data_IF_637193598074
#
_entry.id   IF_637193598074
#
_cell.length_a   1.000
_cell.length_b   1.000
_cell.length_c   1.000
_cell.angle_alpha   90.00
_cell.angle_beta   90.00
_cell.angle_gamma   90.00
#
_symmetry.space_group_name_H-M   'P 1'
#
loop_
_entity.id
_entity.type
_entity.pdbx_description
1 polymer ?
#
# COMPACT_ATOMS: atom_id res chain seq x y z
N UNK A 1 0.21 10.19 -4.32
CA UNK A 1 0.18 9.26 -3.72
C UNK A 1 -0.97 8.67 -3.23
N UNK A 2 -1.97 7.49 -3.25
CA UNK A 2 -2.69 7.30 -3.05
C UNK A 2 -3.36 6.59 -1.77
N UNK A 3 -4.09 6.65 -0.77
CA UNK A 3 -4.31 5.81 0.32
C UNK A 3 -5.71 5.54 -0.09
N UNK A 4 -5.93 4.74 0.18
CA UNK A 4 -7.49 3.66 0.40
C UNK A 4 -7.30 2.78 1.65
N UNK A 5 -8.53 2.61 2.05
CA UNK A 5 -8.65 1.95 3.43
C UNK A 5 -10.21 1.89 4.43
N UNK A 6 -10.34 1.12 5.20
CA UNK A 6 -10.93 1.16 6.29
C UNK A 6 -10.42 1.07 7.54
N UNK A 7 -11.32 0.81 9.02
CA UNK A 7 -10.90 0.91 9.99
C UNK A 7 -9.65 -0.23 10.36
N UNK A 8 -9.63 -1.10 9.76
CA UNK A 8 -8.83 -2.35 9.92
C UNK A 8 -7.52 -2.69 8.97
N UNK A 9 -7.59 -2.01 7.68
CA UNK A 9 -7.19 -2.63 6.58
C UNK A 9 -6.87 -1.50 5.63
N UNK A 10 -5.57 -1.20 5.35
CA UNK A 10 -5.14 0.02 4.59
C UNK A 10 -4.11 -0.37 3.42
N UNK A 11 -4.46 0.56 2.16
CA UNK A 11 -3.79 0.25 1.16
C UNK A 11 -3.28 1.35 0.47
N UNK A 12 -1.69 1.48 0.43
CA UNK A 12 -0.94 3.09 -0.09
C UNK A 12 -0.37 2.34 -1.60
N UNK A 13 -1.16 3.36 -2.63
CA UNK A 13 0.02 3.12 -3.76
C UNK A 13 0.52 4.90 -3.78
N UNK A 14 1.92 3.78 -4.47
CA UNK A 14 2.98 4.95 -4.43
C UNK A 14 3.94 5.16 -5.77
N UNK A 15 3.93 6.11 -6.64
CA UNK A 15 4.45 6.15 -7.37
C UNK A 15 5.88 6.05 -7.49
N UNK A 16 7.32 4.75 -7.61
CA UNK A 16 8.43 4.94 -7.09
C UNK A 16 9.59 5.25 -8.64
N UNK A 17 9.92 5.76 -9.39
CA UNK A 17 10.82 5.75 -10.41
C UNK A 17 10.42 4.95 -11.76
N UNK A 18 9.26 5.29 -11.78
CA UNK A 18 8.42 5.07 -12.65
C UNK A 18 7.53 3.41 -12.70
N UNK A 19 7.49 3.32 -11.46
CA UNK A 19 7.00 2.05 -10.80
C UNK A 19 5.68 2.36 -9.77
N UNK A 20 4.37 1.90 -9.94
CA UNK A 20 3.45 2.25 -9.22
C UNK A 20 3.36 0.92 -8.39
N UNK A 21 3.76 1.01 -7.04
CA UNK A 21 3.95 -0.19 -6.04
C UNK A 21 2.56 0.40 -4.72
N UNK A 22 2.10 -0.99 -4.60
CA UNK A 22 1.34 -0.85 -3.68
C UNK A 22 1.18 -2.02 -2.36
N UNK A 23 1.27 -0.82 -1.48
CA UNK A 23 1.58 -1.46 0.41
C UNK A 23 0.27 -1.94 0.63
N UNK A 24 -0.04 -2.85 1.38
CA UNK A 24 -0.96 -3.38 2.44
C UNK A 24 -0.77 -3.65 3.68
N UNK A 25 -1.61 -2.96 4.45
CA UNK A 25 -1.21 -3.21 6.05
C UNK A 25 -2.75 -3.11 6.95
N UNK A 26 -2.45 -3.60 7.85
CA UNK A 26 -3.54 -4.50 8.68
C UNK A 26 -3.41 -4.06 9.89
N UNK A 27 -4.52 -3.62 10.31
CA UNK A 27 -4.32 -2.97 12.02
C UNK A 27 -3.93 -4.59 12.71
N UNK A 28 -3.29 -4.61 13.72
CA UNK A 28 -3.00 -5.90 14.51
C UNK A 28 -3.11 -5.13 16.17
N UNK A 29 -3.92 -5.05 16.69
CA UNK A 29 -4.15 -4.28 18.06
C UNK A 29 -3.95 -2.88 17.60
N UNK A 30 -3.57 -2.39 18.40
CA UNK A 30 -3.18 -1.03 17.81
C UNK A 30 -1.94 -0.35 16.90
N UNK A 31 -0.96 -1.33 16.15
CA UNK A 31 -0.12 -1.31 15.79
C UNK A 31 -0.75 -1.50 14.03
N UNK A 32 -0.45 -0.75 12.85
CA UNK A 32 -0.38 -0.87 11.40
C UNK A 32 0.87 -1.96 11.38
N UNK A 33 0.25 -3.20 10.97
CA UNK A 33 1.78 -4.53 10.37
C UNK A 33 1.09 -4.24 9.07
N UNK A 34 2.72 -3.90 8.51
CA UNK A 34 3.11 -4.14 6.83
C UNK A 34 3.11 -5.43 6.16
N UNK A 35 1.88 -6.36 5.06
CA UNK A 35 2.17 -7.72 5.10
C UNK A 35 2.58 -7.85 3.69
N UNK A 36 2.33 -6.54 3.03
CA UNK A 36 3.27 -6.93 1.49
C UNK A 36 3.84 -5.73 0.09
N UNK A 37 4.70 -5.80 -0.47
CA UNK A 37 4.65 -4.71 -1.44
C UNK A 37 4.54 -5.29 -2.65
N UNK A 38 3.60 -5.24 -3.39
CA UNK A 38 3.20 -5.74 -4.79
C UNK A 38 3.50 -4.45 -5.76
N UNK A 39 4.20 -4.53 -7.12
CA UNK A 39 4.64 -3.83 -8.24
C UNK A 39 3.63 -4.47 -9.12
N UNK A 40 2.51 -2.92 -9.33
CA UNK A 40 1.30 -3.06 -9.99
C UNK A 40 1.83 -3.26 -11.65
N UNK A 41 2.31 -1.82 -12.07
CA UNK A 41 2.81 -1.96 -13.21
C UNK A 41 3.80 -0.54 -13.25
N UNK A 42 4.79 -0.99 -14.36
CA UNK A 42 5.46 0.45 -15.21
C UNK A 42 4.30 1.53 -14.90
N UNK A 43 4.66 2.65 -14.96
CA UNK A 43 4.13 3.81 -15.70
C UNK A 43 4.77 4.12 -16.99
N UNK A 44 3.75 3.57 -17.37
CA UNK A 44 4.62 4.23 -19.18
C UNK A 44 4.02 5.30 -19.57
#
# INVERSE_FOLDING_TARGET
>A
MRVTGNDSTLCIEMAIHQVKVMYWFRRVGDQWVKYKRECISRLH
#
